data_IF_130293444821
#
_entry.id   IF_130293444821
#
_cell.length_a   1.000
_cell.length_b   1.000
_cell.length_c   1.000
_cell.angle_alpha   90.00
_cell.angle_beta   90.00
_cell.angle_gamma   90.00
#
_symmetry.space_group_name_H-M   'P 1'
#
loop_
_entity.id
_entity.type
_entity.pdbx_description
1 polymer ?
#
# COMPACT_ATOMS: atom_id res chain seq x y z
N UNK A 1 -14.33 8.98 19.08
CA UNK A 1 -14.54 7.67 18.04
C UNK A 1 -15.61 6.60 18.11
N UNK A 2 -16.80 6.68 17.31
CA UNK A 2 -17.96 5.68 17.01
C UNK A 2 -17.79 4.27 16.68
N UNK A 3 -18.01 3.11 16.54
CA UNK A 3 -17.60 1.89 16.32
C UNK A 3 -18.95 1.15 16.14
N UNK A 4 -19.33 0.23 14.60
CA UNK A 4 -20.28 -0.31 14.36
C UNK A 4 -19.59 -1.68 13.46
N UNK A 5 -20.26 -2.79 14.62
CA UNK A 5 -20.23 -4.34 13.54
C UNK A 5 -21.17 -4.44 12.81
N UNK A 6 -20.64 -4.76 11.49
CA UNK A 6 -21.26 -5.04 10.38
C UNK A 6 -20.86 -6.61 10.10
N UNK A 7 -21.24 -7.12 9.03
CA UNK A 7 -21.09 -8.53 8.14
C UNK A 7 -21.44 -7.55 6.63
N UNK A 8 -20.34 -8.06 5.87
CA UNK A 8 -20.50 -8.20 4.49
C UNK A 8 -19.86 -9.38 3.57
N UNK A 9 -20.89 -9.51 2.96
CA UNK A 9 -19.93 -11.29 2.25
C UNK A 9 -18.97 -10.58 1.15
N UNK A 10 -18.14 -11.34 0.86
CA UNK A 10 -16.80 -11.73 -0.04
C UNK A 10 -17.42 -10.52 -1.56
N UNK A 11 -18.81 -11.28 -2.09
CA UNK A 11 -19.26 -10.62 -3.76
C UNK A 11 -19.91 -8.75 -3.20
N UNK A 12 -20.31 -8.71 -1.94
CA UNK A 12 -20.69 -6.87 -1.79
C UNK A 12 -19.35 -6.31 -1.48
N UNK A 13 -18.39 -6.78 -0.91
CA UNK A 13 -17.18 -5.88 -0.84
C UNK A 13 -16.53 -5.94 -2.19
N UNK A 14 -16.36 -7.03 -2.84
CA UNK A 14 -15.22 -7.15 -4.34
C UNK A 14 -16.44 -6.57 -5.27
N UNK A 15 -17.63 -6.03 -5.62
CA UNK A 15 -18.78 -5.59 -6.31
C UNK A 15 -17.72 -4.45 -6.86
N UNK A 16 -17.64 -4.40 -8.72
CA UNK A 16 -17.07 -3.11 -8.60
C UNK A 16 -15.78 -2.97 -8.61
N UNK A 17 -14.71 -4.09 -7.91
CA UNK A 17 -13.25 -4.27 -7.56
C UNK A 17 -12.80 -4.37 -8.76
N UNK A 18 -11.95 -3.11 -8.80
CA UNK A 18 -10.82 -2.41 -9.33
C UNK A 18 -9.56 -2.69 -9.68
N UNK A 19 -8.53 -3.51 -9.76
CA UNK A 19 -7.11 -3.47 -9.38
C UNK A 19 -5.87 -2.94 -10.59
N UNK A 20 -5.89 -1.82 -10.26
CA UNK A 20 -4.65 -0.98 -11.14
C UNK A 20 -3.37 -1.47 -10.75
N UNK A 21 -2.31 -1.66 -11.27
CA UNK A 21 -1.19 -2.27 -10.62
C UNK A 21 0.06 -0.96 -10.42
N UNK A 22 -0.12 0.02 -11.95
CA UNK A 22 0.00 1.13 -12.37
C UNK A 22 0.10 2.40 -12.03
N UNK A 23 -1.24 2.91 -11.61
CA UNK A 23 -1.15 4.11 -10.98
C UNK A 23 -1.21 4.17 -9.32
N UNK A 24 -1.06 2.89 -8.40
CA UNK A 24 -1.19 3.36 -7.28
C UNK A 24 -2.58 4.01 -6.28
N UNK A 25 -3.45 4.02 -7.45
CA UNK A 25 -4.66 4.88 -6.82
C UNK A 25 -5.61 4.03 -7.21
N UNK A 26 -6.74 4.09 -5.90
CA UNK A 26 -8.08 3.62 -6.49
C UNK A 26 -8.86 2.00 -6.74
N UNK A 27 -7.91 1.32 -5.79
CA UNK A 27 -8.54 -0.21 -5.35
C UNK A 27 -10.14 0.24 -5.35
N UNK A 28 -11.17 0.06 -5.40
CA UNK A 28 -12.71 0.04 -5.06
C UNK A 28 -12.92 -0.53 -5.03
N UNK A 29 -14.07 -0.88 -4.33
CA UNK A 29 -14.84 -2.11 -3.80
C UNK A 29 -16.52 -1.65 -3.44
N UNK A 30 -17.26 -2.12 -3.53
CA UNK A 30 -18.59 -1.55 -2.59
C UNK A 30 -19.29 -1.16 -4.04
N UNK A 31 -19.45 -1.40 -5.25
CA UNK A 31 -19.95 -0.79 -6.09
C UNK A 31 -19.56 0.70 -6.28
N UNK A 32 -17.58 0.92 -5.90
CA UNK A 32 -17.38 2.21 -5.60
C UNK A 32 -16.98 3.30 -4.50
N UNK A 33 -17.96 2.60 -3.48
CA UNK A 33 -18.55 2.96 -2.18
C UNK A 33 -17.07 2.64 -1.04
N UNK A 34 -16.55 1.85 -1.44
CA UNK A 34 -15.29 1.69 -0.38
C UNK A 34 -13.94 2.17 -1.40
N UNK A 35 -12.99 2.85 -0.87
CA UNK A 35 -11.58 2.96 -1.26
C UNK A 35 -10.71 1.88 -0.28
N UNK A 36 -10.32 1.11 -1.34
CA UNK A 36 -9.59 0.15 -0.45
C UNK A 36 -8.53 0.15 -0.29
N UNK A 37 -7.14 0.97 -0.86
CA UNK A 37 -6.31 1.90 -0.93
C UNK A 37 -6.49 3.07 -0.57
N UNK A 38 -6.67 3.78 0.47
CA UNK A 38 -6.44 5.02 0.44
C UNK A 38 -5.13 5.47 0.81
N UNK A 39 -4.66 6.79 0.29
CA UNK A 39 -3.26 7.10 0.32
C UNK A 39 -2.17 7.25 1.07
N UNK A 40 -2.59 6.81 2.39
CA UNK A 40 -1.92 6.60 3.75
C UNK A 40 -1.42 4.99 3.49
N UNK A 41 -2.27 3.91 2.91
CA UNK A 41 -2.20 2.99 2.95
C UNK A 41 -0.63 2.59 2.08
N UNK A 42 -0.32 1.26 2.28
CA UNK A 42 0.76 0.67 1.51
C UNK A 42 0.62 0.06 0.57
N UNK A 43 1.34 0.12 -0.27
CA UNK A 43 0.89 -0.83 -2.15
C UNK A 43 0.77 -2.08 -1.64
N UNK A 44 -0.13 -2.86 -2.41
CA UNK A 44 -0.46 -4.65 -1.92
C UNK A 44 0.99 -4.94 -2.11
N UNK A 45 1.55 -5.94 -1.14
CA UNK A 45 2.54 -6.89 -0.60
C UNK A 45 2.44 -8.20 -0.66
N UNK A 46 1.36 -8.99 -1.07
CA UNK A 46 1.17 -10.28 -0.85
C UNK A 46 1.04 -10.75 -2.48
N UNK A 47 1.07 -10.15 -3.39
CA UNK A 47 1.51 -10.95 -4.81
C UNK A 47 2.94 -11.67 -4.64
N UNK A 48 3.19 -12.64 -3.59
CA UNK A 48 4.34 -13.18 -3.44
C UNK A 48 3.28 -15.11 -3.82
N UNK A 49 2.60 -14.92 -3.95
CA UNK A 49 2.04 -16.79 -4.57
C UNK A 49 2.06 -17.25 -3.40
N UNK A 50 2.09 -16.61 -2.04
CA UNK A 50 1.92 -17.22 -0.54
C UNK A 50 0.96 -17.00 0.12
N UNK A 51 0.89 -15.81 0.42
CA UNK A 51 -0.05 -15.18 1.00
C UNK A 51 -1.64 -14.41 0.99
N UNK A 52 -1.42 -14.07 -0.32
CA UNK A 52 -2.34 -14.64 -1.37
C UNK A 52 -3.30 -15.58 -1.67
N UNK A 53 -2.67 -16.84 -2.02
CA UNK A 53 -2.92 -18.20 -2.14
C UNK A 53 -3.67 -18.78 -0.67
N UNK A 54 -2.86 -18.18 0.59
CA UNK A 54 -3.24 -18.79 1.89
C UNK A 54 -4.79 -18.18 1.95
N UNK A 55 -4.95 -16.72 1.49
CA UNK A 55 -6.07 -16.03 2.21
C UNK A 55 -7.00 -16.77 0.95
N UNK A 56 -6.33 -16.98 -0.20
CA UNK A 56 -8.05 -18.02 -0.84
C UNK A 56 -8.59 -19.31 -0.17
N UNK A 57 -7.25 -19.69 -0.19
CA UNK A 57 -7.37 -20.93 0.97
C UNK A 57 -8.48 -21.09 2.51
N UNK A 58 -7.90 -20.42 2.77
CA UNK A 58 -8.92 -19.94 3.97
C UNK A 58 -10.36 -19.98 3.96
N UNK A 59 -10.71 -19.04 2.85
CA UNK A 59 -11.84 -18.91 2.68
C UNK A 59 -12.57 -20.48 2.04
N UNK A 60 -11.67 -20.84 1.08
CA UNK A 60 -12.61 -22.34 0.73
C UNK A 60 -13.06 -23.26 1.90
N UNK A 61 -11.41 -23.67 2.87
CA UNK A 61 -11.49 -24.23 4.15
C UNK A 61 -12.74 -23.38 5.05
N UNK A 62 -13.34 -22.50 4.68
CA UNK A 62 -14.32 -21.86 5.78
C UNK A 62 -13.62 -21.42 7.10
N UNK A 63 -12.63 -21.04 6.90
CA UNK A 63 -11.44 -20.29 7.98
C UNK A 63 -11.75 -19.00 8.25
N UNK A 64 -12.02 -18.43 9.26
CA UNK A 64 -11.91 -16.99 9.28
C UNK A 64 -10.92 -15.73 8.89
N UNK A 65 -11.13 -15.33 8.49
CA UNK A 65 -10.05 -13.95 8.16
C UNK A 65 -9.81 -12.90 8.88
N UNK A 66 -10.01 -13.51 10.42
CA UNK A 66 -10.06 -12.38 11.16
C UNK A 66 -10.51 -10.65 11.09
N UNK A 67 -10.50 -9.95 11.53
CA UNK A 67 -11.17 -8.49 12.04
C UNK A 67 -10.61 -7.42 10.76
N UNK A 68 -11.56 -6.71 10.05
CA UNK A 68 -11.57 -5.98 9.20
C UNK A 68 -12.07 -4.75 9.94
N UNK A 69 -11.37 -3.26 9.32
CA UNK A 69 -11.67 -1.79 9.49
C UNK A 69 -12.16 -1.37 8.52
N UNK A 70 -13.27 -0.30 8.54
CA UNK A 70 -13.28 0.76 7.80
C UNK A 70 -13.52 2.22 8.47
N UNK A 71 -12.74 2.89 7.61
CA UNK A 71 -12.82 4.47 8.14
C UNK A 71 -14.50 5.12 7.29
N UNK A 72 -15.53 5.52 7.93
CA UNK A 72 -16.48 5.95 7.39
C UNK A 72 -16.60 7.35 7.40
N UNK A 73 -16.48 7.69 6.05
CA UNK A 73 -15.73 9.32 5.52
C UNK A 73 -17.48 9.90 5.58
N UNK A 74 -18.61 9.66 5.04
CA UNK A 74 -19.76 9.99 4.89
C UNK A 74 -20.63 8.55 4.86
N UNK A 75 -21.98 8.63 4.80
CA UNK A 75 -23.00 7.34 4.75
C UNK A 75 -22.96 6.65 3.17
N UNK A 76 -21.94 7.14 2.37
CA UNK A 76 -22.05 6.45 0.85
C UNK A 76 -20.41 6.41 0.71
N UNK A 77 -19.17 6.71 1.37
CA UNK A 77 -17.77 6.81 1.32
C UNK A 77 -17.00 5.52 2.40
N UNK A 78 -16.57 4.64 2.04
CA UNK A 78 -16.07 4.06 2.93
C UNK A 78 -14.16 3.81 3.00
N UNK A 79 -13.97 4.03 4.01
CA UNK A 79 -11.95 3.46 3.25
C UNK A 79 -11.71 2.46 3.97
N UNK A 80 -10.73 1.53 3.69
CA UNK A 80 -10.27 0.71 4.39
C UNK A 80 -8.95 1.07 5.38
N UNK A 81 -9.30 0.60 6.94
CA UNK A 81 -8.27 0.97 7.80
C UNK A 81 -7.13 -0.56 8.14
N UNK A 82 -8.04 -1.38 8.46
CA UNK A 82 -7.47 -2.56 7.82
C UNK A 82 -7.66 -3.64 7.31
N UNK A 83 -7.21 -4.53 6.83
CA UNK A 83 -7.97 -5.50 6.08
C UNK A 83 -6.97 -5.40 4.46
N UNK A 84 -6.83 -4.38 4.30
CA UNK A 84 -6.48 -4.15 2.58
C UNK A 84 -5.63 -5.08 1.96
N UNK A 85 -4.66 -5.89 2.35
CA UNK A 85 -4.13 -6.60 1.75
C UNK A 85 -4.88 -8.17 1.76
N UNK A 86 -5.85 -8.63 2.68
CA UNK A 86 -7.21 -9.29 2.72
C UNK A 86 -7.43 -8.92 1.49
N UNK A 87 -8.61 -8.06 1.79
CA UNK A 87 -9.61 -7.89 0.39
C UNK A 87 -8.83 -7.65 -1.13
N UNK A 88 -7.70 -7.05 -0.98
CA UNK A 88 -6.96 -7.46 -2.15
C UNK A 88 -7.08 -8.13 -2.97
N UNK A 89 -6.49 -9.39 -2.38
CA UNK A 89 -5.99 -10.53 -2.79
C UNK A 89 -7.43 -10.99 -3.30
N UNK A 90 -8.34 -11.24 -2.28
CA UNK A 90 -9.69 -11.69 -2.63
C UNK A 90 -10.10 -11.21 -4.22
N UNK A 91 -10.21 -10.07 -4.03
CA UNK A 91 -10.69 -9.00 -5.46
C UNK A 91 -10.30 -9.41 -6.52
N UNK A 92 -8.22 -9.90 -6.38
CA UNK A 92 -7.65 -9.74 -7.58
C UNK A 92 -7.75 -11.50 -8.00
N UNK A 93 -8.05 -12.40 -7.20
CA UNK A 93 -8.55 -13.43 -6.96
C UNK A 93 -9.60 -13.97 -8.20
N UNK A 94 -11.00 -13.18 -7.40
CA UNK A 94 -12.05 -12.75 -8.18
C UNK A 94 -11.82 -12.62 -9.63
N UNK A 95 -11.39 -11.67 -9.57
CA UNK A 95 -10.87 -11.06 -11.44
C UNK A 95 -9.86 -12.07 -12.05
N UNK A 96 -9.32 -12.99 -11.44
CA UNK A 96 -8.52 -13.69 -12.40
C UNK A 96 -7.37 -13.63 -12.01
N UNK A 97 -6.69 -13.04 -11.83
CA UNK A 97 -5.43 -12.41 -11.56
C UNK A 97 -4.02 -12.74 -11.37
N UNK A 98 -4.77 -14.47 -10.37
CA UNK A 98 -3.92 -15.47 -10.12
C UNK A 98 -4.74 -17.01 -10.03
N UNK A 99 -4.08 -17.86 -9.55
CA UNK A 99 -4.75 -18.94 -9.43
C UNK A 99 -3.80 -19.68 -8.49
N UNK A 100 -5.00 -20.55 -7.34
CA UNK A 100 -4.11 -21.10 -6.58
C UNK A 100 -4.03 -22.68 -7.05
N UNK A 101 -3.87 -23.81 -6.10
CA UNK A 101 -3.39 -25.21 -6.62
C UNK A 101 -4.69 -25.75 -6.13
N UNK A 102 -4.68 -26.77 -6.77
CA UNK A 102 -5.75 -28.31 -6.05
C UNK A 102 -5.17 -29.08 -5.63
N UNK A 103 -5.93 -29.85 -5.21
CA UNK A 103 -5.15 -31.42 -4.55
C UNK A 103 -4.04 -32.56 -5.30
N UNK A 104 -3.89 -31.88 -6.46
CA UNK A 104 -2.85 -32.37 -7.34
C UNK A 104 -2.22 -31.40 -7.80
N UNK A 105 -2.15 -30.40 -7.75
CA UNK A 105 -1.14 -29.63 -8.04
C UNK A 105 -1.33 -28.63 -9.13
N UNK A 106 -2.91 -28.88 -9.80
CA UNK A 106 -3.27 -27.84 -10.86
C UNK A 106 -3.54 -26.78 -10.70
N UNK A 107 -3.31 -25.70 -11.55
CA UNK A 107 -3.62 -23.75 -11.42
C UNK A 107 -5.52 -23.88 -11.58
N UNK A 108 -5.70 -24.25 -10.58
CA UNK A 108 -7.14 -23.23 -10.35
C UNK A 108 -7.23 -21.57 -10.11
N UNK A 109 -7.74 -20.91 -11.74
CA UNK A 109 -8.52 -19.92 -11.48
C UNK A 109 -9.97 -19.70 -10.63
N UNK A 110 -10.41 -18.42 -10.09
CA UNK A 110 -11.95 -18.46 -10.05
C UNK A 110 -12.76 -19.05 -10.57
N UNK A 111 -13.05 -18.74 -11.80
CA UNK A 111 -13.52 -19.27 -12.88
C UNK A 111 -13.47 -20.83 -13.38
N UNK A 112 -12.91 -21.29 -13.10
CA UNK A 112 -12.31 -22.85 -13.45
C UNK A 112 -12.92 -23.53 -12.21
N UNK A 113 -13.23 -22.74 -10.85
CA UNK A 113 -13.71 -23.40 -9.68
C UNK A 113 -15.64 -24.15 -10.30
N UNK A 114 -15.56 -24.66 -9.06
CA UNK A 114 -17.00 -25.66 -9.40
C UNK A 114 -17.82 -24.11 -8.62
N UNK A 115 -19.65 -24.59 -8.90
CA UNK A 115 -20.21 -23.44 -8.83
C UNK A 115 -20.69 -23.09 -7.32
N UNK A 116 -20.50 -24.46 -6.38
CA UNK A 116 -20.25 -24.62 -4.74
C UNK A 116 -19.29 -23.76 -4.32
N UNK A 117 -17.97 -24.59 -4.87
CA UNK A 117 -16.64 -23.36 -4.49
C UNK A 117 -16.85 -22.04 -5.10
N UNK A 118 -17.17 -21.71 -5.75
CA UNK A 118 -17.55 -20.09 -6.12
C UNK A 118 -18.21 -19.17 -5.21
N UNK A 119 -19.23 -20.06 -5.20
CA UNK A 119 -20.65 -19.69 -4.21
C UNK A 119 -20.23 -19.54 -2.84
N UNK A 120 -19.35 -20.73 -2.75
CA UNK A 120 -18.76 -20.60 -1.04
C UNK A 120 -17.84 -19.45 -0.62
N UNK A 121 -17.01 -18.94 -1.64
CA UNK A 121 -16.35 -17.67 -1.45
C UNK A 121 -17.50 -16.39 -1.57
N UNK A 122 -17.83 -16.43 -2.57
CA UNK A 122 -18.51 -15.68 -2.94
C UNK A 122 -19.46 -14.92 -1.25
N UNK A 123 -20.18 -15.88 -0.73
CA UNK A 123 -21.22 -15.94 0.20
C UNK A 123 -20.42 -15.92 1.66
N UNK A 124 -19.18 -15.98 1.68
CA UNK A 124 -18.54 -15.84 2.79
C UNK A 124 -18.64 -14.32 3.36
N UNK A 125 -19.40 -13.96 4.66
CA UNK A 125 -19.25 -13.13 5.43
C UNK A 125 -17.67 -12.72 6.51
N UNK A 126 -17.55 -11.69 5.68
CA UNK A 126 -16.33 -11.01 6.76
C UNK A 126 -17.28 -10.01 7.82
N UNK A 127 -16.07 -9.99 8.59
CA UNK A 127 -16.59 -9.23 9.69
C UNK A 127 -15.98 -7.76 9.82
N UNK A 128 -16.22 -6.94 9.96
CA UNK A 128 -15.98 -5.68 9.43
C UNK A 128 -16.52 -4.39 10.73
N UNK A 129 -15.72 -3.75 11.16
CA UNK A 129 -15.87 -2.28 12.27
C UNK A 129 -15.45 -1.16 11.33
N UNK A 130 -17.37 -0.45 11.29
CA UNK A 130 -17.35 0.84 10.42
C UNK A 130 -16.92 1.55 11.77
N UNK A 131 -15.76 2.37 11.37
CA UNK A 131 -15.45 3.87 12.50
C UNK A 131 -15.67 4.85 12.09
N UNK A 132 -16.17 5.29 12.95
CA UNK A 132 -16.48 7.20 12.63
C UNK A 132 -15.94 7.71 13.70
N UNK A 133 -15.43 8.59 13.25
CA UNK A 133 -14.57 9.57 14.36
C UNK A 133 -14.30 10.91 13.60
N UNK A 134 -13.58 11.66 14.03
CA UNK A 134 -11.98 12.60 13.86
C UNK A 134 -11.21 12.47 12.83
N UNK A 135 -10.31 13.35 12.36
CA UNK A 135 -9.57 12.44 11.65
C UNK A 135 -8.21 12.70 12.30
N UNK A 136 -7.79 13.26 13.53
CA UNK A 136 -6.93 12.90 14.56
C UNK A 136 -7.12 11.29 15.30
N UNK A 137 -8.41 11.36 15.88
CA UNK A 137 -8.87 10.26 16.05
C UNK A 137 -8.45 8.62 15.67
N UNK A 138 -9.41 8.55 14.25
CA UNK A 138 -8.68 7.87 13.32
C UNK A 138 -7.49 7.28 13.29
N UNK A 139 -6.26 8.72 12.90
CA UNK A 139 -5.04 8.77 12.80
C UNK A 139 -4.26 8.27 14.02
N UNK A 140 -4.79 8.50 15.07
CA UNK A 140 -4.16 7.52 16.49
C UNK A 140 -4.62 6.56 16.51
N UNK A 141 -5.60 6.23 16.17
CA UNK A 141 -5.98 4.45 16.30
C UNK A 141 -5.84 3.90 15.06
N UNK A 142 -5.20 4.49 13.44
CA UNK A 142 -5.11 3.49 12.87
C UNK A 142 -2.69 3.00 13.16
N UNK A 143 -2.76 3.90 13.62
CA UNK A 143 -1.20 3.58 14.45
C UNK A 143 -1.54 2.69 15.89
N UNK A 144 -2.63 2.26 16.11
CA UNK A 144 -2.76 1.49 17.26
C UNK A 144 -2.98 -0.42 16.62
N UNK A 145 -3.95 0.01 15.71
CA UNK A 145 -4.19 -1.47 15.09
C UNK A 145 -2.80 -1.93 14.12
N UNK A 146 -2.10 -1.30 13.65
CA UNK A 146 -0.77 -1.85 12.49
C UNK A 146 0.27 -2.57 13.53
N UNK A 147 -0.16 -2.36 14.60
CA UNK A 147 1.17 -2.95 15.92
C UNK A 147 1.04 -4.08 15.37
N UNK A 148 0.18 -5.12 15.08
CA UNK A 148 -0.38 -6.59 14.88
C UNK A 148 0.00 -6.93 13.65
N UNK A 149 0.54 -7.68 13.49
CA UNK A 149 0.58 -8.35 11.91
C UNK A 149 2.05 -7.91 11.01
N UNK A 150 2.15 -7.96 10.02
CA UNK A 150 3.15 -6.94 9.71
C UNK A 150 3.26 -5.29 9.75
N UNK A 151 3.94 -5.10 10.40
CA UNK A 151 4.10 -3.27 10.93
C UNK A 151 4.34 -2.72 9.94
N UNK A 152 3.56 -1.36 9.93
CA UNK A 152 3.91 -0.20 8.83
C UNK A 152 5.53 0.42 9.45
N UNK A 153 6.15 0.58 8.29
CA UNK A 153 7.19 1.29 8.07
C UNK A 153 7.55 2.48 8.40
N UNK A 154 8.52 3.45 9.02
CA UNK A 154 8.38 4.48 9.93
C UNK A 154 7.54 5.72 8.37
N UNK A 155 8.14 5.63 7.42
CA UNK A 155 7.46 5.94 6.47
C UNK A 155 5.75 5.88 5.96
N UNK A 156 5.88 4.87 5.79
CA UNK A 156 4.00 4.28 6.40
C UNK A 156 3.28 5.07 6.80
N UNK A 157 3.84 5.05 8.28
CA UNK A 157 3.30 6.00 9.39
C UNK A 157 2.99 7.41 9.06
N UNK A 158 4.31 7.61 8.40
CA UNK A 158 4.54 9.52 8.64
C UNK A 158 3.34 9.56 7.01
N UNK A 159 3.40 8.79 6.16
CA UNK A 159 2.16 8.83 4.81
C UNK A 159 0.97 9.11 5.64
N UNK A 160 0.37 8.35 6.35
CA UNK A 160 -0.96 8.27 7.49
C UNK A 160 -1.41 9.30 7.89
N UNK A 161 -0.23 10.17 9.00
CA UNK A 161 0.19 11.33 9.61
C UNK A 161 -0.28 12.61 8.68
N UNK A 162 0.55 12.93 7.51
CA UNK A 162 0.58 13.65 6.89
C UNK A 162 -0.23 13.22 5.17
N UNK A 163 -1.46 12.62 5.51
CA UNK A 163 -2.21 12.45 3.68
C UNK A 163 -2.70 13.47 3.70
N UNK A 164 -2.34 13.54 2.02
CA UNK A 164 -2.88 14.98 1.43
C UNK A 164 -2.53 14.54 -0.32
N UNK A 165 -2.35 15.88 -1.09
CA UNK A 165 -2.20 15.51 -2.34
C UNK A 165 -1.04 15.36 -2.51
N UNK A 166 0.19 15.85 -1.35
CA UNK A 166 1.79 15.75 -1.28
C UNK A 166 2.25 13.96 -1.47
N UNK A 167 1.26 13.21 -0.52
CA UNK A 167 1.65 12.33 -0.59
C UNK A 167 1.10 11.02 -1.25
N UNK A 168 0.05 11.58 -2.16
CA UNK A 168 -0.22 10.81 -3.69
C UNK A 168 0.19 10.91 -4.51
N UNK A 169 0.81 12.59 -4.74
CA UNK A 169 1.86 12.45 -6.04
C UNK A 169 3.20 11.72 -5.49
N UNK A 170 4.09 11.43 -4.25
CA UNK A 170 4.98 11.60 -3.37
C UNK A 170 4.52 9.74 -4.59
N UNK A 171 3.86 9.06 -3.64
CA UNK A 171 3.32 7.81 -3.67
C UNK A 171 3.53 7.36 -5.46
N UNK A 172 3.38 7.90 -5.78
CA UNK A 172 3.20 7.75 -7.56
C UNK A 172 4.31 7.55 -8.48
N UNK A 173 5.44 8.59 -8.19
CA UNK A 173 6.29 9.05 -8.33
C UNK A 173 7.71 7.72 -7.50
N UNK A 174 7.37 7.59 -6.63
CA UNK A 174 8.70 6.90 -5.93
C UNK A 174 8.17 5.48 -5.64
N UNK A 175 7.15 5.30 -5.31
CA UNK A 175 6.54 3.68 -4.65
C UNK A 175 5.81 3.15 -5.96
N UNK A 176 6.06 3.45 -7.46
CA UNK A 176 5.78 3.03 -8.43
C UNK A 176 6.74 1.71 -8.55
N UNK A 177 6.40 0.62 -8.72
CA UNK A 177 7.66 -0.45 -9.15
C UNK A 177 7.79 -0.38 -10.27
N UNK A 178 6.79 -0.33 -11.01
CA UNK A 178 7.13 -0.23 -12.48
C UNK A 178 7.66 1.54 -12.95
N UNK A 179 8.22 2.70 -12.29
CA UNK A 179 8.79 3.77 -12.42
C UNK A 179 9.95 3.57 -13.23
N UNK A 180 10.76 4.39 -14.09
CA UNK A 180 11.34 3.59 -15.39
C UNK A 180 12.83 4.25 -14.62
N UNK A 181 12.87 4.68 -13.49
CA UNK A 181 13.91 5.28 -12.66
C UNK A 181 14.17 4.21 -11.44
N UNK A 182 13.60 3.23 -11.41
CA UNK A 182 13.36 1.87 -10.49
C UNK A 182 15.43 1.83 -10.45
N UNK A 183 15.55 1.19 -11.76
CA UNK A 183 16.85 0.54 -12.31
C UNK A 183 17.90 1.60 -11.67
N UNK A 184 17.92 2.82 -11.98
CA UNK A 184 18.71 3.65 -11.86
C UNK A 184 19.00 4.21 -10.51
N UNK A 185 17.76 4.32 -9.31
CA UNK A 185 17.21 4.11 -8.42
C UNK A 185 18.01 3.39 -7.50
N UNK A 186 18.23 2.19 -7.66
CA UNK A 186 19.00 0.93 -7.07
C UNK A 186 20.08 0.81 -7.26
N UNK A 187 20.98 1.19 -8.03
CA UNK A 187 22.41 1.32 -8.16
C UNK A 187 22.92 1.77 -6.96
N UNK A 188 22.08 3.28 -6.38
CA UNK A 188 22.72 3.96 -5.08
C UNK A 188 21.67 3.74 -3.76
N UNK A 189 20.47 3.55 -4.18
CA UNK A 189 19.36 3.57 -3.16
C UNK A 189 19.17 2.27 -3.08
N UNK A 190 19.59 1.69 -1.30
CA UNK A 190 19.07 0.14 -1.10
C UNK A 190 17.67 0.66 -0.57
N UNK A 191 16.02 -0.54 -1.33
CA UNK A 191 15.08 -0.13 -0.89
C UNK A 191 14.03 -1.28 -2.03
N UNK A 192 13.00 -1.13 -1.53
CA UNK A 192 11.59 -1.76 -2.14
C UNK A 192 11.03 -0.84 -2.77
N UNK A 193 10.25 0.00 -3.90
CA UNK A 193 9.24 1.18 -4.17
C UNK A 193 7.92 1.05 -3.50
N UNK A 194 7.58 -0.27 -3.28
CA UNK A 194 6.33 -0.62 -3.05
C UNK A 194 6.37 -0.92 -0.98
N UNK A 195 7.52 -0.50 -0.63
CA UNK A 195 7.49 -0.52 0.71
C UNK A 195 7.97 1.08 1.19
N UNK A 196 8.20 1.95 0.14
CA UNK A 196 8.10 3.40 0.31
C UNK A 196 9.74 3.97 0.64
N UNK A 197 10.79 2.60 0.38
CA UNK A 197 12.36 3.19 0.98
C UNK A 197 12.80 4.54 -0.14
N UNK A 198 12.61 4.10 -1.23
CA UNK A 198 12.74 5.15 -1.99
C UNK A 198 12.25 6.84 -1.66
N UNK A 199 11.06 6.84 -1.22
CA UNK A 199 10.70 8.05 -0.87
C UNK A 199 10.54 8.72 0.42
N UNK A 200 11.21 7.74 1.51
CA UNK A 200 11.71 7.75 2.28
C UNK A 200 13.08 8.05 2.66
N UNK A 201 13.96 7.22 1.61
CA UNK A 201 15.38 8.36 1.42
C UNK A 201 15.18 9.88 0.13
N UNK A 202 14.75 9.65 -0.20
CA UNK A 202 14.13 10.85 -1.27
C UNK A 202 13.85 12.31 0.16
N UNK A 203 12.92 11.96 1.10
CA UNK A 203 12.65 12.72 1.92
C UNK A 203 13.91 13.31 2.75
N UNK A 204 14.29 12.25 3.29
CA UNK A 204 15.73 11.97 4.60
C UNK A 204 16.62 13.28 3.76
N UNK A 205 17.05 13.10 2.36
CA UNK A 205 17.97 13.99 1.64
C UNK A 205 17.41 15.52 1.83
N UNK A 206 15.89 15.43 0.60
CA UNK A 206 15.68 17.31 0.78
C UNK A 206 15.73 17.71 2.55
N UNK A 207 15.02 17.08 3.06
CA UNK A 207 14.47 17.81 4.44
C UNK A 207 15.55 17.79 5.65
N UNK A 208 16.88 16.95 5.14
CA UNK A 208 18.28 17.38 5.68
C UNK A 208 18.16 16.47 7.35
N UNK A 209 17.22 15.05 6.96
CA UNK A 209 16.32 14.32 8.09
C UNK A 209 15.53 14.81 9.04
N UNK A 210 15.12 15.78 8.72
CA UNK A 210 13.84 16.66 9.38
C UNK A 210 12.44 16.45 8.54
N UNK A 211 12.57 14.76 7.98
CA UNK A 211 11.27 14.29 7.51
C UNK A 211 10.02 14.76 7.84
N UNK A 212 9.80 14.77 8.87
CA UNK A 212 8.16 15.23 9.82
C UNK A 212 7.87 17.05 9.11
N UNK A 213 8.95 17.57 9.59
CA UNK A 213 8.81 19.25 8.67
C UNK A 213 8.75 19.12 7.77
N UNK A 214 9.04 18.63 6.90
CA UNK A 214 8.81 18.96 5.55
C UNK A 214 7.67 18.35 4.85
N UNK A 215 7.53 17.36 5.28
CA UNK A 215 6.49 16.54 4.96
C UNK A 215 5.28 17.67 5.66
N UNK A 216 4.86 18.02 6.86
CA UNK A 216 3.83 19.11 7.17
C UNK A 216 3.86 20.14 6.48
N UNK A 217 4.81 20.67 6.02
CA UNK A 217 4.88 22.14 4.70
C UNK A 217 4.39 21.95 3.91
N UNK A 218 4.95 20.37 3.09
CA UNK A 218 4.19 20.18 2.20
C UNK A 218 3.02 19.48 1.76
N UNK A 219 2.01 19.23 2.99
CA UNK A 219 1.07 18.61 2.89
C UNK A 219 0.32 18.70 1.62
N UNK A 220 -0.34 19.70 1.25
CA UNK A 220 -1.31 20.61 0.55
C UNK A 220 -0.45 20.44 -1.16
N UNK A 221 0.85 20.02 -1.50
CA UNK A 221 1.55 20.55 -2.82
C UNK A 221 0.73 19.36 -3.53
N UNK A 222 0.46 19.92 -4.49
CA UNK A 222 -0.33 18.66 -6.14
C UNK A 222 1.20 18.69 -6.49
N UNK A 223 2.17 18.65 -6.18
CA UNK A 223 3.25 17.63 -7.31
C UNK A 223 4.26 17.37 -6.30
N UNK A 224 5.42 16.89 -6.79
CA UNK A 224 6.59 16.83 -5.87
C UNK A 224 7.85 16.61 -6.72
N UNK A 225 7.66 18.07 -7.86
CA UNK A 225 9.07 18.48 -9.02
C UNK A 225 9.89 18.22 -8.18
N UNK A 226 9.72 19.52 -6.97
CA UNK A 226 11.32 19.63 -6.40
C UNK A 226 12.03 18.50 -5.41
N UNK A 227 11.22 17.82 -5.07
CA UNK A 227 11.47 16.21 -4.81
C UNK A 227 12.12 15.33 -5.04
N UNK A 228 11.80 15.53 -6.90
CA UNK A 228 12.17 14.59 -7.84
C UNK A 228 13.14 14.90 -8.37
N UNK A 229 13.29 16.35 -8.63
CA UNK A 229 14.70 16.69 -8.94
C UNK A 229 15.67 16.70 -7.99
N UNK A 230 15.77 17.23 -7.01
CA UNK A 230 16.67 17.01 -5.47
C UNK A 230 16.74 15.74 -5.34
N UNK A 231 16.43 14.82 -5.60
CA UNK A 231 16.95 13.25 -5.53
C UNK A 231 17.23 12.51 -6.54
N UNK A 232 16.84 12.86 -7.78
CA UNK A 232 17.31 13.20 -9.15
C UNK A 232 19.17 13.43 -9.36
N UNK A 233 18.94 14.66 -8.94
CA UNK A 233 20.43 15.04 -8.91
C UNK A 233 21.57 14.96 -8.07
N UNK A 234 21.01 14.24 -6.82
CA UNK A 234 21.70 13.61 -6.02
C UNK A 234 22.72 12.29 -6.61
N UNK A 235 22.04 11.38 -7.26
CA UNK A 235 21.79 10.07 -7.91
C UNK A 235 23.01 10.80 -9.00
N UNK A 236 22.21 11.25 -9.70
CA UNK A 236 23.41 12.11 -11.50
C UNK A 236 24.75 12.42 -10.51
N UNK A 237 24.90 13.13 -9.56
CA UNK A 237 26.55 13.72 -9.04
C UNK A 237 26.67 12.51 -8.64
N UNK A 238 26.21 11.55 -7.81
CA UNK A 238 26.61 10.45 -7.43
C UNK A 238 27.49 9.40 -8.30
N UNK A 239 26.79 9.25 -9.21
CA UNK A 239 26.92 8.38 -10.01
C UNK A 239 28.11 9.36 -11.19
N UNK A 240 28.48 10.62 -11.26
CA UNK A 240 29.89 11.46 -11.87
C UNK A 240 31.03 11.09 -10.81
N UNK A 241 30.89 11.12 -9.48
CA UNK A 241 31.72 11.69 -8.66
C UNK A 241 32.42 10.00 -8.32
N UNK A 242 31.87 8.67 -7.85
CA UNK A 242 32.49 7.89 -6.91
C UNK A 242 31.89 6.95 -7.90
N UNK A 243 33.48 5.75 -7.85
CA UNK A 243 33.32 4.71 -8.46
C UNK A 243 32.07 3.80 -7.72
N UNK A 244 31.61 2.39 -8.17
CA UNK A 244 30.35 1.60 -7.95
C UNK A 244 30.93 0.69 -6.18
N UNK A 245 32.14 1.21 -6.21
CA UNK A 245 32.87 0.36 -4.78
C UNK A 245 32.58 1.40 -3.67
N UNK A 246 32.50 2.89 -4.04
CA UNK A 246 32.51 3.37 -3.14
C UNK A 246 31.04 4.27 -2.79
N UNK A 247 30.52 3.71 -3.88
CA UNK A 247 29.10 3.73 -3.78
C UNK A 247 28.35 3.17 -3.44
N UNK A 248 28.30 2.19 -2.79
CA UNK A 248 28.06 0.88 -2.18
C UNK A 248 28.40 1.07 -0.67
N UNK A 249 29.80 1.60 -0.57
CA UNK A 249 29.79 1.59 1.22
C UNK A 249 28.71 2.49 1.96
N UNK A 250 28.64 3.70 1.41
CA UNK A 250 28.03 4.90 1.88
C UNK A 250 26.75 5.11 1.14
N UNK A 251 25.75 4.64 0.58
CA UNK A 251 24.29 4.61 0.44
C UNK A 251 23.54 5.49 0.78
N UNK A 252 23.32 5.06 2.01
CA UNK A 252 21.86 6.30 3.16
C UNK A 252 22.46 7.73 3.33
N UNK A 253 23.78 8.16 3.18
CA UNK A 253 24.23 9.23 3.15
C UNK A 253 24.45 10.24 2.10
N UNK A 254 24.49 10.01 0.91
CA UNK A 254 24.71 10.86 0.01
C UNK A 254 24.10 12.13 -0.28
N UNK A 255 22.60 11.97 -0.02
CA UNK A 255 22.23 12.95 0.10
C UNK A 255 22.26 14.33 1.02
N UNK A 256 22.94 14.05 2.28
CA UNK A 256 23.27 14.97 3.18
C UNK A 256 24.68 14.92 2.67
N UNK A 257 25.84 14.62 2.60
CA UNK A 257 27.19 14.83 1.53
C UNK A 257 26.85 15.78 0.84
N UNK A 258 25.88 15.79 -0.12
CA UNK A 258 25.63 16.54 -1.45
C UNK A 258 24.97 17.87 -0.91
N UNK A 259 24.33 17.93 0.37
CA UNK A 259 23.64 19.52 0.68
C UNK A 259 24.76 19.94 1.66
N UNK A 260 25.63 19.34 1.65
CA UNK A 260 26.68 20.18 2.41
C UNK A 260 27.73 21.02 1.62
N UNK A 261 27.93 20.15 0.33
CA UNK A 261 29.16 20.39 -0.83
C UNK A 261 28.01 21.87 -1.47
#
# INVERSE_FOLDING_TARGET
METQLKEYTVKEICDGFVYNEFEGKGLFGLSGRLTIQPEYQRNYIYADGKKDVACIDSLLKGYPLGLIYFNKISDDQLEVLDGQQRITSIGRYLTGKFAIKDEDGNRQYFSGLSDEQRSKIENTKLLIYECKGTESEIKEWFKTINIVGIPLNDQELRNAVYSGPFVTAAKEEFSNSQNANIQKWSAYVKGVANRQDFLKVALDWVSRGNIDDYMSKHRYDENVTELKTYFNTVIDWVSSVFTMVEKEMNRPNWGRLYAFL
#
